data_IF_916106273544
#
_entry.id   IF_916106273544
#
_cell.length_a   1.000
_cell.length_b   1.000
_cell.length_c   1.000
_cell.angle_alpha   90.00
_cell.angle_beta   90.00
_cell.angle_gamma   90.00
#
_symmetry.space_group_name_H-M   'P 1'
#
loop_
_entity.id
_entity.type
_entity.pdbx_description
1 polymer ?
#
# COMPACT_ATOMS: atom_id res chain seq x y z
N UNK A 1 33.64 19.84 -6.60
CA UNK A 1 32.91 19.46 -5.15
C UNK A 1 32.00 18.12 -6.00
N UNK A 2 32.24 16.69 -5.88
CA UNK A 2 31.56 15.93 -6.31
C UNK A 2 29.85 16.13 -5.45
N UNK A 3 29.33 15.78 -6.26
CA UNK A 3 27.75 15.80 -6.32
C UNK A 3 27.66 14.31 -5.49
N UNK A 4 27.32 14.55 -4.12
CA UNK A 4 27.89 13.15 -3.39
C UNK A 4 26.06 12.90 -3.71
N UNK A 5 26.50 11.73 -4.20
CA UNK A 5 25.16 10.89 -4.61
C UNK A 5 23.75 10.66 -3.10
N UNK A 6 23.06 12.01 -2.71
CA UNK A 6 22.29 11.93 -2.10
C UNK A 6 20.84 11.46 -2.27
N UNK A 7 20.99 10.37 -2.46
CA UNK A 7 19.65 9.20 -2.00
C UNK A 7 18.85 10.14 -1.41
N UNK A 8 18.21 11.20 -1.28
CA UNK A 8 17.35 11.61 0.12
C UNK A 8 16.39 10.39 0.85
N UNK A 9 17.44 10.20 1.50
CA UNK A 9 16.84 9.14 2.98
C UNK A 9 15.89 10.31 3.92
N UNK A 10 15.16 9.81 4.09
CA UNK A 10 14.00 10.36 5.28
C UNK A 10 14.93 11.43 5.94
N UNK A 11 14.45 12.18 6.43
CA UNK A 11 15.54 13.50 7.11
C UNK A 11 15.11 13.32 8.35
N UNK A 12 15.40 13.45 9.86
CA UNK A 12 15.62 14.11 10.70
C UNK A 12 14.21 14.46 11.23
N UNK A 13 13.46 15.60 10.32
CA UNK A 13 12.54 16.44 10.63
C UNK A 13 11.09 16.04 10.23
N UNK A 14 10.74 14.81 9.78
CA UNK A 14 10.00 13.99 9.06
C UNK A 14 10.07 12.92 10.10
N UNK A 15 11.66 12.29 11.23
CA UNK A 15 11.48 11.05 12.02
C UNK A 15 11.14 11.10 13.21
N UNK A 16 9.91 12.47 13.91
CA UNK A 16 10.04 12.66 15.31
C UNK A 16 8.72 11.58 15.90
N UNK A 17 8.52 10.61 15.29
CA UNK A 17 7.58 9.35 15.29
C UNK A 17 8.69 8.07 15.04
N UNK A 18 9.72 7.76 14.94
CA UNK A 18 10.70 6.86 14.43
C UNK A 18 11.07 5.70 15.34
N UNK A 19 10.84 6.55 16.42
CA UNK A 19 10.86 5.58 17.67
C UNK A 19 10.08 4.42 17.93
N UNK A 20 10.72 3.25 18.01
CA UNK A 20 9.90 1.81 18.06
C UNK A 20 9.43 2.16 19.26
N UNK A 21 7.64 2.19 18.78
CA UNK A 21 6.57 2.08 19.44
C UNK A 21 6.47 1.06 20.60
N UNK A 22 6.15 0.88 21.91
CA UNK A 22 6.49 -0.58 22.24
C UNK A 22 5.74 -1.13 21.73
N UNK A 23 5.68 -2.85 21.52
CA UNK A 23 4.59 -3.50 20.96
C UNK A 23 3.61 -2.90 21.76
N UNK A 24 2.13 -3.09 21.54
CA UNK A 24 0.56 -2.80 22.24
C UNK A 24 1.14 -4.38 23.34
N UNK A 25 0.38 -4.09 24.48
CA UNK A 25 0.03 -5.52 25.22
C UNK A 25 -0.58 -6.54 24.53
N UNK A 26 -0.44 -7.63 24.70
CA UNK A 26 -1.24 -8.86 24.29
C UNK A 26 -2.53 -8.94 24.93
N UNK A 27 -3.22 -8.60 24.19
CA UNK A 27 -4.54 -8.63 24.48
C UNK A 27 -5.00 -9.08 25.55
N UNK A 28 -5.62 -8.79 26.57
CA UNK A 28 -6.13 -8.44 27.94
C UNK A 28 -6.63 -10.23 27.86
N UNK A 29 -5.98 -11.42 28.78
CA UNK A 29 -6.61 -12.64 28.64
C UNK A 29 -8.14 -12.08 29.26
N UNK A 30 -9.04 -12.84 28.25
CA UNK A 30 -10.45 -12.78 28.88
C UNK A 30 -10.82 -13.56 29.64
N UNK A 31 -10.37 -13.00 31.03
CA UNK A 31 -10.78 -14.21 32.38
C UNK A 31 -11.93 -14.90 32.50
N UNK A 32 -11.64 -16.06 32.35
CA UNK A 32 -12.90 -17.41 31.70
C UNK A 32 -13.80 -17.15 32.54
N UNK A 33 -13.77 -17.02 34.26
CA UNK A 33 -14.68 -16.05 35.07
C UNK A 33 -15.61 -15.62 35.02
N UNK A 34 -15.83 -14.44 33.78
CA UNK A 34 -16.22 -13.35 33.18
C UNK A 34 -17.35 -14.21 32.12
N UNK A 35 -16.47 -14.69 31.52
CA UNK A 35 -17.79 -15.63 30.22
C UNK A 35 -18.64 -16.59 31.23
N UNK A 36 -18.14 -16.89 32.49
CA UNK A 36 -18.91 -18.14 33.35
C UNK A 36 -19.87 -16.87 34.07
N UNK A 37 -19.43 -15.98 34.63
CA UNK A 37 -20.47 -14.50 35.13
C UNK A 37 -21.68 -14.61 33.76
N UNK A 38 -21.02 -14.34 32.62
CA UNK A 38 -22.10 -14.01 31.60
C UNK A 38 -23.16 -14.84 31.50
N UNK A 39 -22.49 -16.16 31.26
CA UNK A 39 -23.40 -17.50 31.01
C UNK A 39 -24.67 -17.64 32.04
N UNK A 40 -24.13 -17.72 33.41
CA UNK A 40 -24.74 -17.68 34.47
C UNK A 40 -25.68 -16.55 34.72
N UNK A 41 -25.49 -15.19 34.14
CA UNK A 41 -26.45 -14.05 34.13
C UNK A 41 -27.39 -14.51 32.93
N UNK A 42 -26.85 -14.92 31.75
CA UNK A 42 -27.94 -15.18 30.70
C UNK A 42 -28.70 -16.60 31.04
N UNK A 43 -28.44 -17.33 31.78
CA UNK A 43 -29.18 -18.55 32.07
C UNK A 43 -30.13 -18.38 33.59
N UNK A 44 -29.80 -16.97 34.49
CA UNK A 44 -31.01 -16.55 35.35
C UNK A 44 -31.89 -15.58 35.03
N UNK A 45 -31.75 -15.02 33.68
CA UNK A 45 -32.59 -13.99 33.16
C UNK A 45 -33.55 -14.63 31.84
N UNK A 46 -33.11 -16.11 31.63
CA UNK A 46 -34.19 -16.56 30.75
C UNK A 46 -35.15 -17.34 32.20
N UNK A 47 -34.31 -17.88 33.34
CA UNK A 47 -35.35 -18.17 34.66
C UNK A 47 -36.00 -17.10 34.86
N UNK A 48 -35.70 -15.70 35.09
CA UNK A 48 -37.09 -14.65 35.30
C UNK A 48 -37.77 -14.58 34.57
N UNK A 49 -37.63 -14.71 32.94
CA UNK A 49 -38.63 -14.65 31.91
C UNK A 49 -39.89 -15.13 32.00
N UNK A 50 -38.97 -16.80 32.54
CA UNK A 50 -40.68 -17.46 32.64
C UNK A 50 -41.71 -16.96 33.60
N UNK A 51 -41.27 -16.55 34.70
CA UNK A 51 -41.85 -16.18 35.95
C UNK A 51 -42.98 -14.59 35.99
N UNK A 52 -42.66 -13.75 34.95
CA UNK A 52 -43.17 -12.57 34.47
C UNK A 52 -44.30 -12.82 33.40
N UNK A 53 -44.63 -14.05 32.95
CA UNK A 53 -45.79 -14.19 32.05
C UNK A 53 -47.28 -14.43 32.77
N UNK A 54 -47.30 -13.75 34.35
CA UNK A 54 -48.65 -14.36 34.70
C UNK A 54 -49.01 -12.70 35.58
N UNK A 55 -49.40 -11.76 34.52
CA UNK A 55 -49.97 -10.52 35.45
C UNK A 55 -50.50 -10.06 33.95
N UNK A 56 -52.19 -9.94 33.83
CA UNK A 56 -52.93 -9.17 33.26
C UNK A 56 -52.75 -8.41 32.14
N UNK A 57 -53.32 -8.42 31.04
CA UNK A 57 -54.34 -8.79 30.18
C UNK A 57 -54.56 -7.11 29.59
N UNK A 58 -55.66 -7.36 28.71
CA UNK A 58 -55.39 -5.96 27.33
C UNK A 58 -56.92 -5.49 27.29
N UNK A 59 -56.75 -4.42 26.69
CA UNK A 59 -57.81 -3.85 25.74
C UNK A 59 -57.39 -1.94 25.95
N UNK A 60 -58.06 -1.21 24.91
CA UNK A 60 -57.72 -1.43 23.41
C UNK A 60 -57.74 -0.04 22.23
N UNK A 61 -57.50 -0.30 21.52
CA UNK A 61 -57.44 0.37 20.06
C UNK A 61 -57.92 1.50 19.59
N UNK A 62 -57.54 2.27 18.85
CA UNK A 62 -57.88 3.65 18.42
C UNK A 62 -56.67 3.80 17.60
N UNK A 63 -56.85 3.39 16.16
CA UNK A 63 -57.79 3.84 15.03
C UNK A 63 -57.51 5.29 14.16
N UNK A 64 -56.90 5.45 13.19
CA UNK A 64 -56.87 6.39 12.00
C UNK A 64 -55.21 6.07 11.29
N UNK A 65 -55.39 6.07 10.17
CA UNK A 65 -56.49 5.57 8.91
C UNK A 65 -55.27 5.89 7.72
N UNK A 66 -54.89 5.24 6.63
CA UNK A 66 -55.25 4.91 5.24
C UNK A 66 -54.25 5.74 4.73
N UNK A 67 -53.60 4.57 3.88
CA UNK A 67 -53.69 4.64 2.17
C UNK A 67 -51.85 5.49 1.84
N UNK A 68 -51.42 4.84 0.50
CA UNK A 68 -51.63 3.85 -0.25
C UNK A 68 -50.40 3.67 -0.77
N UNK A 69 -50.82 2.00 -1.34
CA UNK A 69 -49.44 1.14 -1.74
C UNK A 69 -49.41 2.12 -2.88
N UNK A 70 -47.99 1.61 -3.60
CA UNK A 70 -47.43 1.38 -4.92
C UNK A 70 -45.95 1.21 -4.98
N UNK A 71 -46.34 -0.10 -4.84
CA UNK A 71 -46.28 -0.88 -5.72
C UNK A 71 -44.16 -1.45 -6.15
N UNK A 72 -43.77 -2.26 -5.28
CA UNK A 72 -42.30 -2.53 -6.11
C UNK A 72 -42.38 -3.68 -7.04
N UNK A 73 -42.36 -3.25 -8.33
CA UNK A 73 -42.29 -4.29 -9.55
C UNK A 73 -40.31 -5.08 -9.16
N UNK A 74 -40.59 -6.32 -8.92
CA UNK A 74 -39.36 -7.25 -8.98
C UNK A 74 -38.60 -6.85 -9.87
N UNK A 75 -36.99 -6.89 -10.10
CA UNK A 75 -35.75 -6.86 -10.83
C UNK A 75 -35.27 -8.26 -10.78
N UNK A 76 -35.98 -9.53 -11.59
CA UNK A 76 -35.96 -10.81 -12.09
C UNK A 76 -34.70 -10.41 -12.50
N UNK A 77 -33.59 -11.51 -11.93
CA UNK A 77 -31.87 -11.90 -12.34
C UNK A 77 -31.93 -12.34 -13.68
N UNK A 78 -30.61 -12.34 -13.93
CA UNK A 78 -29.74 -12.77 -15.20
C UNK A 78 -30.11 -13.44 -16.31
N UNK A 79 -29.77 -12.60 -17.44
CA UNK A 79 -29.30 -13.81 -18.39
C UNK A 79 -28.15 -13.99 -18.66
N UNK A 80 -28.10 -15.40 -18.32
CA UNK A 80 -26.95 -16.23 -18.42
C UNK A 80 -26.70 -16.79 -19.45
N UNK A 81 -26.70 -15.45 -20.96
CA UNK A 81 -26.27 -16.43 -21.94
C UNK A 81 -24.83 -16.33 -22.06
N UNK A 82 -24.01 -17.64 -22.68
CA UNK A 82 -22.39 -17.25 -23.13
C UNK A 82 -22.62 -16.73 -24.19
N UNK A 83 -21.67 -16.04 -23.94
CA UNK A 83 -21.00 -15.66 -25.84
C UNK A 83 -19.49 -16.06 -25.67
N UNK A 84 -19.35 -16.45 -26.53
CA UNK A 84 -17.67 -17.51 -26.83
C UNK A 84 -16.38 -16.62 -26.84
N UNK A 85 -15.39 -16.90 -26.37
CA UNK A 85 -14.30 -16.38 -26.02
C UNK A 85 -13.60 -16.08 -27.77
N UNK A 86 -13.27 -14.75 -27.87
CA UNK A 86 -12.20 -15.01 -29.33
C UNK A 86 -10.90 -15.11 -29.12
N UNK A 87 -11.10 -16.73 -29.96
CA UNK A 87 -9.74 -16.92 -30.86
C UNK A 87 -9.15 -15.91 -31.90
N UNK A 88 -8.33 -14.78 -31.30
CA UNK A 88 -7.19 -14.27 -32.15
C UNK A 88 -5.93 -14.81 -32.05
N UNK A 89 -5.29 -14.86 -33.03
CA UNK A 89 -4.33 -16.07 -33.41
C UNK A 89 -2.73 -15.37 -32.73
N UNK A 90 -2.36 -16.16 -32.30
CA UNK A 90 -0.99 -16.24 -31.43
C UNK A 90 0.13 -15.36 -32.47
N UNK A 91 0.19 -15.08 -33.23
CA UNK A 91 1.39 -14.67 -34.34
C UNK A 91 1.61 -13.20 -34.78
N UNK A 92 1.53 -12.37 -33.53
CA UNK A 92 2.56 -11.19 -32.90
C UNK A 92 2.72 -10.91 -31.22
N UNK A 93 3.23 -11.70 -30.82
CA UNK A 93 4.28 -11.41 -29.31
C UNK A 93 5.80 -11.05 -30.15
N UNK A 94 6.07 -10.16 -30.43
CA UNK A 94 7.75 -9.89 -30.57
C UNK A 94 8.14 -10.71 -29.06
N UNK A 95 8.77 -11.46 -29.20
CA UNK A 95 9.30 -12.03 -28.13
C UNK A 95 10.77 -10.75 -27.59
N UNK A 96 10.23 -9.88 -26.75
CA UNK A 96 11.41 -8.87 -25.97
C UNK A 96 12.31 -9.93 -25.50
N UNK A 97 13.21 -9.74 -25.92
CA UNK A 97 14.52 -10.24 -25.57
C UNK A 97 15.01 -10.23 -24.19
N UNK A 98 14.40 -11.45 -23.45
CA UNK A 98 14.56 -11.51 -22.33
C UNK A 98 16.25 -11.06 -22.12
N UNK A 99 16.82 -9.91 -21.93
CA UNK A 99 18.31 -9.64 -21.17
C UNK A 99 18.53 -10.49 -20.24
N UNK A 100 19.54 -11.38 -20.70
CA UNK A 100 19.86 -12.52 -19.77
C UNK A 100 20.48 -11.84 -18.38
N UNK A 101 19.60 -12.34 -17.06
CA UNK A 101 19.98 -11.44 -16.03
C UNK A 101 21.26 -11.98 -15.74
N UNK A 102 22.20 -12.89 -15.83
CA UNK A 102 23.87 -12.69 -15.45
C UNK A 102 24.26 -11.62 -16.63
N UNK A 103 23.65 -11.33 -16.97
CA UNK A 103 25.01 -10.04 -17.89
C UNK A 103 24.79 -8.64 -16.70
N UNK A 104 24.15 -8.72 -15.56
CA UNK A 104 23.85 -7.60 -14.39
C UNK A 104 25.05 -8.00 -13.42
N UNK A 105 25.57 -8.79 -13.69
CA UNK A 105 26.39 -9.67 -12.39
C UNK A 105 27.36 -8.68 -11.60
N UNK A 106 27.62 -8.29 -10.71
CA UNK A 106 28.62 -6.99 -10.31
C UNK A 106 28.29 -5.63 -10.94
N UNK A 107 27.20 -5.46 -11.66
CA UNK A 107 27.16 -4.09 -11.96
C UNK A 107 25.84 -3.54 -10.95
N UNK A 108 26.36 -2.13 -10.74
CA UNK A 108 25.23 -1.21 -9.83
C UNK A 108 25.02 -0.48 -10.98
N UNK A 109 24.26 0.03 -11.57
CA UNK A 109 23.32 0.91 -11.91
C UNK A 109 22.74 2.16 -11.63
N UNK A 110 22.79 3.10 -12.09
CA UNK A 110 21.84 4.23 -11.55
C UNK A 110 21.72 5.30 -12.36
N UNK A 111 20.93 6.04 -11.51
CA UNK A 111 19.83 7.43 -12.46
C UNK A 111 20.66 8.05 -12.76
N UNK A 112 21.87 8.86 -12.33
CA UNK A 112 22.26 10.42 -11.99
C UNK A 112 21.09 10.96 -11.34
N UNK A 113 21.15 12.46 -11.41
CA UNK A 113 20.71 12.97 -10.36
C UNK A 113 19.79 14.08 -11.19
N UNK A 114 19.27 14.35 -11.91
CA UNK A 114 18.14 15.05 -12.75
C UNK A 114 16.92 14.10 -13.84
N UNK A 115 16.00 14.57 -13.90
CA UNK A 115 15.39 13.95 -15.06
C UNK A 115 15.58 13.15 -16.59
N UNK A 116 16.72 14.68 -16.63
CA UNK A 116 17.35 14.81 -18.18
C UNK A 116 18.56 13.30 -17.77
N UNK A 117 19.45 13.60 -16.85
CA UNK A 117 20.24 12.32 -16.81
C UNK A 117 19.59 10.83 -16.64
N UNK A 118 18.93 10.80 -16.14
CA UNK A 118 17.69 9.81 -15.71
C UNK A 118 17.46 9.23 -16.94
N UNK A 119 16.72 9.70 -18.01
CA UNK A 119 16.21 9.38 -19.35
C UNK A 119 16.98 8.93 -19.99
N UNK A 120 18.88 9.53 -20.20
CA UNK A 120 19.89 9.74 -21.02
C UNK A 120 20.57 8.21 -20.66
N UNK A 121 20.10 8.17 -19.47
CA UNK A 121 20.56 6.47 -18.69
C UNK A 121 19.57 5.43 -18.83
N UNK A 122 18.57 6.06 -19.68
CA UNK A 122 17.08 4.42 -19.41
C UNK A 122 16.39 4.22 -18.91
N UNK A 123 16.67 5.07 -17.59
CA UNK A 123 15.62 5.06 -16.63
C UNK A 123 14.39 5.27 -16.53
N UNK A 124 13.45 5.19 -15.72
CA UNK A 124 12.06 5.15 -15.88
C UNK A 124 11.36 5.62 -14.97
N UNK A 125 10.34 6.17 -14.57
CA UNK A 125 9.88 6.93 -13.39
C UNK A 125 8.84 6.04 -13.06
N UNK A 126 9.35 5.48 -11.76
CA UNK A 126 8.68 4.54 -10.86
C UNK A 126 7.60 5.02 -10.26
N UNK A 127 6.40 5.55 -10.90
CA UNK A 127 5.01 6.48 -9.52
C UNK A 127 4.98 5.55 -8.20
N UNK A 128 4.96 4.16 -8.21
CA UNK A 128 4.83 3.84 -7.12
C UNK A 128 6.12 3.65 -5.78
N UNK A 129 6.81 4.06 -6.33
CA UNK A 129 8.57 4.03 -5.91
C UNK A 129 8.28 5.84 -5.64
N UNK A 130 8.18 6.60 -6.42
CA UNK A 130 8.50 8.23 -6.64
C UNK A 130 9.70 8.47 -6.92
N UNK A 131 10.58 7.14 -7.63
CA UNK A 131 12.06 7.01 -8.18
C UNK A 131 12.07 7.27 -9.66
N UNK A 132 13.33 7.48 -10.21
CA UNK A 132 13.97 7.07 -11.12
C UNK A 132 14.95 6.32 -11.06
N UNK A 133 13.85 4.91 -12.08
CA UNK A 133 14.67 3.68 -11.37
C UNK A 133 15.57 2.62 -12.73
N UNK A 134 16.55 2.65 -12.82
CA UNK A 134 17.55 1.53 -14.20
C UNK A 134 15.99 0.47 -14.28
N UNK A 135 16.05 0.31 -15.70
CA UNK A 135 14.56 -0.16 -16.28
C UNK A 135 14.86 -1.75 -15.74
N UNK A 136 15.82 -2.26 -15.66
CA UNK A 136 15.68 -3.44 -14.89
C UNK A 136 15.45 -3.58 -13.62
N UNK A 137 15.08 -2.50 -13.12
CA UNK A 137 14.30 -2.57 -11.65
C UNK A 137 13.26 -2.06 -12.00
N UNK A 138 12.53 -1.38 -13.25
CA UNK A 138 10.74 -1.68 -13.19
C UNK A 138 10.42 -2.38 -12.77
N UNK A 139 8.88 -2.70 -12.34
CA UNK A 139 8.22 -3.81 -12.31
C UNK A 139 6.71 -3.27 -13.08
N UNK A 140 6.66 -2.75 -14.60
CA UNK A 140 5.56 -1.88 -14.66
C UNK A 140 4.22 -2.48 -14.66
N UNK A 141 4.07 -4.32 -14.30
CA UNK A 141 2.95 -5.17 -14.19
C UNK A 141 2.50 -4.81 -12.71
N UNK A 142 3.76 -4.41 -12.07
CA UNK A 142 3.37 -4.32 -10.72
C UNK A 142 2.88 -2.85 -10.09
N UNK A 143 3.54 -2.18 -10.82
CA UNK A 143 3.31 -0.71 -10.74
C UNK A 143 1.74 0.12 -11.44
N UNK A 144 1.91 -0.52 -12.31
CA UNK A 144 -0.22 0.21 -12.75
C UNK A 144 -1.35 -0.90 -12.07
N UNK A 145 -0.75 -2.45 -11.91
CA UNK A 145 -1.95 -3.01 -10.46
C UNK A 145 -1.73 -1.89 -9.26
N UNK A 146 -1.16 -1.78 -8.55
CA UNK A 146 -1.17 -0.90 -7.26
C UNK A 146 -1.89 0.80 -7.74
N UNK A 147 -1.65 1.35 -8.66
CA UNK A 147 -2.21 2.59 -9.16
C UNK A 147 -3.40 2.22 -9.82
N UNK A 148 -4.11 1.23 -10.32
CA UNK A 148 -5.82 0.58 -10.63
C UNK A 148 -6.43 0.86 -9.20
N UNK A 149 -5.66 0.45 -8.19
CA UNK A 149 -6.55 0.08 -6.90
C UNK A 149 -7.41 1.07 -6.32
N UNK A 150 -6.93 2.42 -6.44
CA UNK A 150 -7.42 3.52 -5.85
C UNK A 150 -7.71 4.55 -7.19
N UNK A 151 -7.94 5.62 -6.30
CA UNK A 151 -8.28 7.28 -7.15
C UNK A 151 -7.40 8.26 -6.48
N UNK A 152 -5.85 7.81 -6.43
CA UNK A 152 -5.00 8.03 -6.34
C UNK A 152 -4.75 9.43 -6.76
N UNK A 153 -4.86 10.66 -5.48
CA UNK A 153 -4.49 11.90 -6.00
C UNK A 153 -2.89 12.15 -5.40
N UNK A 154 -2.16 12.91 -5.99
CA UNK A 154 -1.01 13.68 -5.61
C UNK A 154 -1.12 15.19 -5.90
N UNK A 155 -0.29 15.70 -4.63
CA UNK A 155 -0.52 17.17 -4.94
C UNK A 155 1.20 18.06 -4.80
N UNK A 156 1.65 18.92 -5.32
CA UNK A 156 2.47 19.67 -5.50
C UNK A 156 2.76 20.49 -4.26
N UNK A 157 2.14 20.79 -3.02
CA UNK A 157 2.20 21.25 -1.58
C UNK A 157 1.38 20.89 -0.69
N UNK A 158 1.79 21.03 0.66
CA UNK A 158 1.27 20.62 1.78
C UNK A 158 -0.36 20.62 2.26
N UNK A 159 -0.42 21.93 1.06
CA UNK A 159 -1.94 22.32 1.97
C UNK A 159 -3.19 21.46 1.02
N UNK A 160 -2.63 20.55 -0.12
CA UNK A 160 -3.51 20.18 -1.19
C UNK A 160 -4.29 21.04 -2.08
N UNK A 161 -3.37 21.98 -2.32
CA UNK A 161 -4.28 22.86 -3.51
C UNK A 161 -3.94 22.54 -4.39
N UNK A 162 -3.00 22.46 -4.50
CA UNK A 162 -1.95 22.12 -5.89
C UNK A 162 -2.17 20.66 -6.49
N UNK A 163 -2.94 20.15 -7.55
CA UNK A 163 -3.40 19.24 -7.93
C UNK A 163 -2.06 18.73 -8.89
N UNK A 164 -1.59 17.25 -8.83
CA UNK A 164 -0.81 17.03 -9.82
C UNK A 164 -1.56 15.69 -10.64
N UNK A 165 -1.53 16.04 -11.47
CA UNK A 165 -2.42 15.21 -12.56
C UNK A 165 -0.93 13.38 -12.72
N UNK A 166 -1.62 12.35 -13.22
CA UNK A 166 -1.03 11.13 -13.37
C UNK A 166 -0.15 11.56 -14.60
N UNK A 167 -0.49 12.29 -15.66
CA UNK A 167 0.55 12.80 -16.49
C UNK A 167 1.88 13.23 -15.74
N UNK A 168 1.07 14.63 -14.74
CA UNK A 168 2.49 14.66 -14.21
C UNK A 168 3.34 13.82 -12.98
N UNK A 169 2.50 13.32 -12.69
CA UNK A 169 3.33 12.18 -11.67
C UNK A 169 4.01 10.93 -12.82
N UNK A 170 3.71 10.79 -13.88
CA UNK A 170 4.58 10.19 -14.88
C UNK A 170 5.81 10.49 -15.27
N UNK A 171 6.05 11.96 -15.60
CA UNK A 171 7.30 12.39 -16.22
C UNK A 171 7.90 12.43 -14.65
N UNK A 172 7.93 12.41 -13.17
CA UNK A 172 8.79 12.35 -12.71
C UNK A 172 9.74 13.84 -12.29
N UNK A 173 9.17 14.75 -12.85
CA UNK A 173 9.48 16.26 -13.11
C UNK A 173 9.10 17.45 -11.81
N UNK A 174 8.48 16.09 -10.86
CA UNK A 174 7.86 17.77 -9.79
C UNK A 174 8.79 17.51 -8.67
N UNK A 175 9.36 17.16 -8.92
CA UNK A 175 10.17 17.21 -7.24
C UNK A 175 10.12 16.38 -5.71
N UNK A 176 8.78 16.95 -5.38
CA UNK A 176 8.69 16.10 -4.56
C UNK A 176 6.98 16.17 -4.72
N UNK A 177 6.17 15.07 -4.02
CA UNK A 177 4.74 15.07 -4.27
C UNK A 177 4.38 14.73 -2.86
N UNK A 178 2.75 15.39 -2.48
CA UNK A 178 2.16 14.66 -1.47
C UNK A 178 0.93 13.99 -1.31
N UNK A 179 0.83 13.74 -0.70
CA UNK A 179 -0.32 12.25 -1.00
C UNK A 179 -0.96 11.42 0.62
N UNK A 180 -1.74 11.24 -0.10
CA UNK A 180 -3.30 10.71 1.61
C UNK A 180 -1.76 9.50 2.00
N UNK A 181 -2.95 9.60 3.77
CA UNK A 181 -2.33 8.23 4.51
C UNK A 181 -2.18 7.01 3.60
N UNK A 182 -3.37 6.65 2.20
CA UNK A 182 -3.71 5.47 2.11
C UNK A 182 -2.83 5.28 0.92
N UNK A 183 -2.57 5.88 0.04
CA UNK A 183 -1.75 6.30 -0.93
C UNK A 183 -0.68 5.30 -0.61
N UNK A 184 0.34 5.75 0.72
CA UNK A 184 1.13 5.85 1.64
C UNK A 184 1.11 4.38 2.16
N UNK A 185 0.04 3.39 2.66
CA UNK A 185 -0.27 2.31 2.60
C UNK A 185 -0.11 1.20 1.72
N UNK A 186 -0.40 1.93 0.34
CA UNK A 186 -0.46 1.37 -0.83
C UNK A 186 1.24 1.01 -1.20
N UNK A 187 1.82 2.11 -1.00
CA UNK A 187 3.65 2.28 -1.49
C UNK A 187 4.24 1.57 -0.65
N UNK A 188 4.00 1.42 0.74
CA UNK A 188 4.58 0.27 1.75
C UNK A 188 4.21 -1.19 1.63
N UNK A 189 2.92 -1.13 1.34
CA UNK A 189 2.82 -2.76 0.70
C UNK A 189 3.74 -3.39 -0.44
N UNK A 190 3.53 -2.34 -1.53
CA UNK A 190 3.83 -2.32 -3.05
C UNK A 190 5.27 -2.43 -3.05
N UNK A 191 6.11 -2.03 -2.04
CA UNK A 191 7.54 -1.48 -2.17
C UNK A 191 8.36 -3.24 -1.24
N UNK A 192 7.49 -4.12 -0.21
CA UNK A 192 6.89 -4.83 -0.06
C UNK A 192 7.35 -6.28 -1.09
N UNK A 193 6.05 -6.16 -1.92
CA UNK A 193 5.57 -6.89 -2.57
C UNK A 193 6.83 -7.48 -4.25
N UNK A 194 7.17 -5.66 -4.62
CA UNK A 194 8.31 -5.88 -5.33
C UNK A 194 9.41 -6.33 -4.77
N UNK A 195 9.58 -6.27 -3.47
CA UNK A 195 11.25 -6.73 -3.20
C UNK A 195 10.90 -8.14 -2.87
N UNK A 196 10.03 -9.26 -2.81
CA UNK A 196 9.62 -10.46 -2.64
C UNK A 196 9.56 -10.92 -4.58
N UNK A 197 9.31 -10.03 -5.41
CA UNK A 197 8.95 -10.61 -6.79
C UNK A 197 10.02 -10.50 -7.20
N UNK A 198 11.35 -9.22 -7.07
CA UNK A 198 12.74 -9.28 -7.48
C UNK A 198 13.31 -10.70 -6.85
N UNK A 199 13.48 -11.13 -5.60
CA UNK A 199 14.18 -11.60 -5.02
C UNK A 199 13.72 -13.28 -5.60
N UNK A 200 11.82 -13.37 -5.61
CA UNK A 200 11.73 -14.76 -6.33
C UNK A 200 12.13 -15.12 -7.49
N UNK A 201 12.30 -13.78 -8.11
CA UNK A 201 12.48 -14.15 -9.74
C UNK A 201 13.86 -13.59 -10.45
N UNK A 202 14.92 -13.60 -9.44
CA UNK A 202 16.52 -13.15 -9.77
C UNK A 202 16.36 -12.25 -10.65
N UNK A 203 15.57 -11.20 -10.12
CA UNK A 203 15.62 -9.63 -10.78
C UNK A 203 16.84 -8.92 -10.20
N UNK A 204 17.25 -7.64 -10.90
CA UNK A 204 17.38 -6.89 -10.03
C UNK A 204 16.71 -6.19 -8.97
N UNK A 205 17.51 -5.61 -8.09
CA UNK A 205 16.78 -4.82 -6.54
C UNK A 205 17.04 -3.54 -6.50
N UNK A 206 15.90 -2.60 -6.65
CA UNK A 206 16.13 -0.66 -6.60
C UNK A 206 16.92 -0.59 -5.06
N UNK A 207 17.83 -0.37 -4.50
CA UNK A 207 18.80 0.26 -3.68
C UNK A 207 17.48 0.29 -2.68
N UNK A 208 16.64 0.98 -2.45
CA UNK A 208 15.56 1.37 -1.07
C UNK A 208 14.72 0.22 -0.87
N UNK A 209 14.53 -1.06 -1.26
CA UNK A 209 14.36 -2.25 -1.51
C UNK A 209 14.91 -3.10 -0.39
N UNK A 210 15.95 -2.81 -0.07
CA UNK A 210 16.96 -3.54 0.85
C UNK A 210 17.48 -2.23 2.07
N UNK A 211 16.95 -1.13 2.05
CA UNK A 211 17.13 -0.96 3.49
C UNK A 211 16.57 -1.20 4.73
N UNK A 212 16.88 -1.50 5.19
CA UNK A 212 16.30 -1.54 7.11
C UNK A 212 15.77 -0.26 7.33
N UNK A 213 16.58 0.93 7.16
CA UNK A 213 15.58 1.92 7.62
C UNK A 213 14.31 2.21 6.71
N UNK A 214 14.32 1.81 5.65
CA UNK A 214 13.12 2.01 5.23
C UNK A 214 11.54 1.54 5.74
N UNK A 215 12.07 0.09 5.80
CA UNK A 215 11.36 -0.81 6.45
C UNK A 215 10.88 -0.40 7.72
N UNK A 216 11.80 -0.37 8.37
CA UNK A 216 11.28 0.44 10.16
C UNK A 216 9.99 1.55 9.86
N UNK A 217 10.47 2.54 8.63
CA UNK A 217 9.92 3.96 8.25
C UNK A 217 8.56 3.62 8.19
N UNK A 218 8.54 2.35 7.09
CA UNK A 218 6.89 1.96 6.35
C UNK A 218 6.00 1.01 7.95
N UNK A 219 7.24 0.57 8.51
CA UNK A 219 5.98 -0.23 9.56
C UNK A 219 5.53 0.68 10.48
N UNK A 220 6.30 2.04 11.23
CA UNK A 220 5.78 2.78 12.09
C UNK A 220 4.98 3.98 11.63
N UNK A 221 4.76 4.12 10.20
CA UNK A 221 4.27 5.26 9.50
C UNK A 221 2.54 4.65 9.31
N UNK A 222 3.05 3.23 8.59
CA UNK A 222 1.74 2.92 8.36
C UNK A 222 0.79 1.60 8.21
N UNK A 223 1.36 0.57 9.17
CA UNK A 223 0.77 -0.38 10.12
C UNK A 223 0.45 -0.34 11.50
N UNK A 224 0.70 0.21 12.13
CA UNK A 224 1.04 0.38 13.53
C UNK A 224 -0.21 1.11 14.31
N UNK A 225 -0.94 0.58 13.46
CA UNK A 225 -2.50 1.00 14.40
C UNK A 225 -2.76 2.38 14.13
N UNK A 226 -2.59 3.53 12.92
CA UNK A 226 -3.41 4.28 12.29
C UNK A 226 -4.62 4.48 11.78
N UNK A 227 -5.89 4.69 12.21
CA UNK A 227 -6.76 5.06 11.53
C UNK A 227 -6.56 5.28 9.93
N UNK A 228 -6.46 5.36 9.05
CA UNK A 228 -6.40 5.59 7.47
C UNK A 228 -7.34 6.83 7.35
N UNK A 229 -6.71 7.73 7.57
CA UNK A 229 -7.05 9.76 7.61
C UNK A 229 -6.56 9.82 6.58
N UNK A 230 -7.34 10.35 5.57
CA UNK A 230 -7.30 10.69 3.79
C UNK A 230 -6.64 11.96 4.14
N UNK A 231 -6.26 12.43 5.32
CA UNK A 231 -5.71 13.78 5.61
C UNK A 231 -4.00 13.49 4.68
N UNK A 232 -3.69 15.02 3.79
CA UNK A 232 -2.62 14.76 3.14
C UNK A 232 -1.38 14.55 4.02
N UNK A 233 -0.94 13.70 4.70
CA UNK A 233 0.27 13.52 5.37
C UNK A 233 1.76 13.55 4.96
N UNK A 234 1.94 13.26 3.96
CA UNK A 234 3.09 12.89 3.84
C UNK A 234 3.68 13.16 2.18
N UNK A 235 4.96 13.80 2.11
CA UNK A 235 5.73 13.85 1.04
C UNK A 235 6.72 13.12 0.94
N UNK A 236 7.04 12.67 -0.10
CA UNK A 236 7.68 11.94 -1.15
C UNK A 236 8.55 12.79 -1.91
N UNK A 237 9.96 13.00 -1.45
CA UNK A 237 10.95 13.38 -2.54
C UNK A 237 11.26 12.42 -3.93
N UNK A 238 11.10 12.92 -5.19
CA UNK A 238 11.52 12.52 -6.58
C UNK A 238 13.06 11.76 -6.23
N UNK A 239 13.75 10.80 -5.92
CA UNK A 239 15.01 10.04 -6.00
C UNK A 239 15.46 9.65 -7.32
N UNK A 240 16.40 9.81 -7.30
CA UNK A 240 17.21 8.54 -8.46
C UNK A 240 17.99 7.93 -8.01
N UNK A 241 17.28 6.26 -8.26
CA UNK A 241 18.02 4.78 -7.47
C UNK A 241 19.22 4.60 -8.35
N UNK A 242 19.85 3.68 -7.45
CA UNK A 242 20.43 2.81 -7.56
C UNK A 242 19.47 1.29 -7.95
N UNK A 243 20.20 0.46 -8.67
CA UNK A 243 19.71 -0.92 -9.36
C UNK A 243 20.82 -2.06 -9.58
N UNK A 244 21.05 -3.22 -8.88
CA UNK A 244 21.44 -4.25 -8.76
C UNK A 244 21.12 -5.38 -8.42
N UNK A 245 21.45 -6.70 -9.08
CA UNK A 245 21.23 -8.18 -8.81
C UNK A 245 21.75 -7.86 -6.95
N UNK A 246 21.02 -8.81 -6.72
CA UNK A 246 21.15 -9.48 -5.04
C UNK A 246 22.27 -9.76 -4.73
N UNK A 247 23.21 -10.60 -5.74
CA UNK A 247 24.87 -10.73 -5.44
C UNK A 247 25.74 -9.55 -5.43
N UNK A 248 24.94 -8.76 -5.90
CA UNK A 248 25.97 -7.55 -6.16
C UNK A 248 26.06 -6.53 -4.95
N UNK A 249 24.50 -6.62 -4.31
CA UNK A 249 24.09 -5.87 -3.15
C UNK A 249 25.02 -6.20 -1.62
N UNK A 250 24.86 -7.52 -1.61
CA UNK A 250 25.56 -8.37 -0.65
C UNK A 250 26.64 -7.85 0.02
N UNK A 251 27.56 -7.29 -0.97
CA UNK A 251 29.02 -7.12 -0.86
C UNK A 251 28.70 -5.22 -0.77
N UNK A 252 28.45 -4.35 -1.61
CA UNK A 252 27.99 -3.57 -1.84
C UNK A 252 26.44 -2.33 -0.80
N UNK A 253 26.60 -3.11 0.36
CA UNK A 253 24.90 -2.76 0.89
C UNK A 253 25.12 -1.33 1.55
N UNK A 254 24.20 -0.47 0.97
CA UNK A 254 23.93 0.80 1.37
C UNK A 254 23.85 0.85 3.01
N UNK A 255 24.69 1.75 3.78
CA UNK A 255 24.90 2.07 5.31
C UNK A 255 23.34 2.79 5.94
N UNK A 256 22.75 1.30 6.34
CA UNK A 256 21.46 2.17 7.08
C UNK A 256 21.83 2.77 8.43
N UNK A 257 21.25 3.45 9.15
CA UNK A 257 21.21 3.89 10.70
C UNK A 257 20.89 3.03 11.34
N UNK A 258 20.18 2.46 11.27
CA UNK A 258 19.31 1.27 11.94
C UNK A 258 20.38 -0.27 11.99
N UNK A 259 20.24 -1.18 12.94
CA UNK A 259 20.97 -2.14 12.65
C UNK A 259 20.11 -3.54 12.12
N UNK A 260 19.78 -4.29 11.24
CA UNK A 260 19.03 -5.06 10.66
C UNK A 260 19.13 -6.45 11.56
N UNK A 261 20.21 -6.26 12.21
CA UNK A 261 20.62 -7.74 13.42
C UNK A 261 20.22 -8.08 14.77
N UNK A 262 20.28 -6.31 15.40
CA UNK A 262 20.21 -5.94 16.82
C UNK A 262 19.08 -5.11 17.12
N UNK A 263 18.34 -4.18 16.46
CA UNK A 263 17.21 -3.78 16.89
C UNK A 263 15.81 -4.49 16.40
#
# INVERSE_FOLDING_TARGET
>A
MGANHRYDLVKDHDDGKDEPQPLPPPPASVSWWKILVGILALLASAGVGATLAIVLRPFPQESSGNTAVADMGASSSTSAAGVPLPTRPVDSVEAKVEEDPDSLTGQILDCGYNPEEARAKGCVYDVMMQDWVPEPCYDPILTERYLAQGNWTWYADAEGKVILTDEEMRKGEHGSAWMSSSYHQAHCIFSWDKTVRALRNNRPISQELLSYDHVLHCSHQTLNGAEVDESIGVRAPTNYAKCALYDTWKYNWIPDRHSSTTD
#
